data_IF_635972587197
#
_entry.id   IF_635972587197
#
_cell.length_a   1.000
_cell.length_b   1.000
_cell.length_c   1.000
_cell.angle_alpha   90.00
_cell.angle_beta   90.00
_cell.angle_gamma   90.00
#
_symmetry.space_group_name_H-M   'P 1'
#
loop_
_entity.id
_entity.type
_entity.pdbx_description
1 polymer ?
#
# COMPACT_ATOMS: atom_id res chain seq x y z
N UNK A 1 -0.96 -11.45 3.52
CA UNK A 1 -1.94 -10.44 3.81
C UNK A 1 -3.19 -10.54 3.37
N UNK A 2 -3.67 -10.85 2.24
CA UNK A 2 -5.43 -10.35 1.53
C UNK A 2 -5.85 -11.19 2.01
N UNK A 3 -5.46 -13.08 2.69
CA UNK A 3 -6.62 -13.45 3.13
C UNK A 3 -6.75 -13.21 4.92
N UNK A 4 -5.38 -12.70 5.65
CA UNK A 4 -5.93 -12.13 6.61
C UNK A 4 -6.59 -11.36 6.93
N UNK A 5 -6.44 -10.15 6.11
CA UNK A 5 -7.55 -9.38 5.66
C UNK A 5 -8.71 -9.25 5.83
N UNK A 6 -9.19 -10.05 5.07
CA UNK A 6 -10.43 -10.22 4.84
C UNK A 6 -11.25 -11.19 6.00
N UNK A 7 -10.35 -12.47 6.57
CA UNK A 7 -10.86 -12.48 7.94
C UNK A 7 -11.11 -12.01 9.24
N UNK A 8 -9.95 -10.82 9.49
CA UNK A 8 -10.30 -10.40 10.28
C UNK A 8 -10.68 -9.00 9.91
N UNK A 9 -11.66 -8.50 8.66
CA UNK A 9 -12.36 -7.51 8.64
C UNK A 9 -13.74 -7.55 9.80
N UNK A 10 -13.60 -6.58 10.51
CA UNK A 10 -15.11 -5.90 11.49
C UNK A 10 -16.16 -6.32 10.01
N UNK A 11 -17.31 -6.38 11.14
CA UNK A 11 -18.63 -6.62 10.30
C UNK A 11 -18.54 -5.33 9.80
N UNK A 12 -19.35 -5.36 8.73
CA UNK A 12 -19.44 -3.92 7.37
C UNK A 12 -18.43 -3.10 7.52
N UNK A 13 -16.99 -3.91 6.97
CA UNK A 13 -15.91 -3.58 6.28
C UNK A 13 -15.63 -4.62 5.35
N UNK A 14 -15.36 -4.25 4.23
CA UNK A 14 -14.63 -5.04 2.77
C UNK A 14 -13.73 -4.76 2.63
N UNK A 15 -12.91 -5.58 2.43
CA UNK A 15 -11.32 -5.43 1.82
C UNK A 15 -11.32 -5.36 0.38
N UNK A 16 -11.24 -4.36 -0.38
CA UNK A 16 -10.13 -4.57 -1.94
C UNK A 16 -8.71 -4.43 -2.45
N UNK A 17 -8.14 -5.31 -3.18
CA UNK A 17 -6.75 -4.99 -3.60
C UNK A 17 -6.16 -4.96 -5.05
N UNK A 18 -5.14 -4.16 -4.97
CA UNK A 18 -4.07 -4.14 -6.35
C UNK A 18 -3.25 -4.86 -6.32
N UNK A 19 -2.46 -4.89 -6.89
CA UNK A 19 -0.92 -5.73 -6.77
C UNK A 19 0.09 -4.77 -7.52
N UNK A 20 1.30 -4.61 -6.88
CA UNK A 20 3.04 -4.85 -7.07
C UNK A 20 2.96 -5.88 -7.63
N UNK A 21 3.78 -6.37 -8.99
CA UNK A 21 4.62 -7.67 -9.14
C UNK A 21 6.20 -7.47 -8.59
N UNK A 22 5.94 -8.65 -7.74
CA UNK A 22 7.06 -8.84 -7.02
C UNK A 22 7.81 -9.88 -7.05
N UNK A 23 9.09 -9.86 -6.89
CA UNK A 23 9.58 -11.04 -7.60
C UNK A 23 10.99 -11.70 -6.17
N UNK A 24 12.04 -10.38 -5.77
CA UNK A 24 12.72 -10.74 -4.79
C UNK A 24 13.12 -9.56 -3.94
N UNK A 25 12.87 -9.77 -2.47
CA UNK A 25 13.45 -8.79 -1.61
C UNK A 25 14.80 -8.01 -1.91
N UNK A 26 15.08 -8.11 -3.05
CA UNK A 26 16.39 -6.70 -3.01
C UNK A 26 16.30 -5.46 -2.82
N UNK A 27 17.30 -4.83 -2.80
CA UNK A 27 16.92 -3.48 -2.62
C UNK A 27 15.92 -3.39 -3.85
N UNK A 28 16.88 -2.96 -4.76
CA UNK A 28 16.45 -2.23 -6.18
C UNK A 28 14.72 -3.07 -6.35
N UNK A 29 14.58 -4.10 -6.80
CA UNK A 29 13.23 -4.34 -6.25
C UNK A 29 12.23 -3.81 -5.73
N UNK A 30 12.92 -3.45 -4.21
CA UNK A 30 11.71 -2.70 -3.36
C UNK A 30 11.55 -1.22 -3.55
N UNK A 31 12.55 -0.80 -3.86
CA UNK A 31 12.47 0.80 -4.81
C UNK A 31 11.74 0.83 -5.85
N UNK A 32 11.60 -0.48 -6.45
CA UNK A 32 11.06 -0.18 -7.88
C UNK A 32 9.80 0.27 -7.29
N UNK A 33 9.17 -0.59 -6.34
CA UNK A 33 7.78 -0.54 -6.20
C UNK A 33 7.03 0.57 -5.77
N UNK A 34 7.61 1.55 -5.80
CA UNK A 34 7.84 3.14 -5.32
C UNK A 34 7.04 3.80 -6.73
N UNK A 35 7.95 3.46 -7.90
CA UNK A 35 7.54 3.78 -9.26
C UNK A 35 6.14 3.07 -9.48
N UNK A 36 5.52 1.67 -9.34
CA UNK A 36 4.01 1.63 -9.51
C UNK A 36 3.13 2.21 -8.38
N UNK A 37 3.37 2.80 -6.93
CA UNK A 37 2.41 2.74 -6.34
C UNK A 37 1.40 4.14 -7.07
N UNK A 38 1.54 5.33 -7.53
CA UNK A 38 0.83 5.76 -8.26
C UNK A 38 -0.51 5.38 -8.99
N UNK A 39 -0.17 4.62 -9.73
CA UNK A 39 -0.93 4.57 -11.06
C UNK A 39 -1.93 3.49 -10.40
N UNK A 40 -1.48 2.75 -9.67
CA UNK A 40 -1.94 1.65 -8.52
C UNK A 40 -2.83 2.22 -7.53
N UNK A 41 -2.64 3.22 -6.93
CA UNK A 41 -3.10 3.76 -6.01
C UNK A 41 -4.61 4.18 -6.73
N UNK A 42 -4.10 4.98 -8.05
CA UNK A 42 -5.37 5.46 -8.61
C UNK A 42 -6.18 4.41 -9.09
N UNK A 43 -5.79 3.00 -10.02
CA UNK A 43 -6.73 1.98 -10.07
C UNK A 43 -7.66 1.78 -8.77
N UNK A 44 -6.82 1.40 -7.80
CA UNK A 44 -7.62 1.08 -6.46
C UNK A 44 -8.83 2.25 -5.88
N UNK A 45 -8.41 3.26 -6.18
CA UNK A 45 -8.80 4.47 -5.61
C UNK A 45 -10.36 4.55 -6.37
N UNK A 46 -10.27 3.59 -7.41
CA UNK A 46 -11.51 3.84 -8.00
C UNK A 46 -12.77 3.05 -7.23
N UNK A 47 -12.05 2.36 -6.13
CA UNK A 47 -13.42 1.32 -5.38
C UNK A 47 -14.11 2.20 -4.35
N UNK A 48 -13.92 3.74 -4.29
CA UNK A 48 -14.23 4.61 -3.33
C UNK A 48 -13.84 4.22 -1.94
N UNK A 49 -12.37 3.82 -1.62
CA UNK A 49 -12.18 3.21 -0.49
C UNK A 49 -12.12 4.12 0.64
N UNK A 50 -12.37 4.12 2.11
CA UNK A 50 -11.87 4.93 3.12
C UNK A 50 -10.76 4.86 3.60
N UNK A 51 -10.38 4.03 2.82
CA UNK A 51 -8.60 4.27 3.51
C UNK A 51 -7.87 3.20 2.64
N UNK A 52 -6.07 3.48 2.38
CA UNK A 52 -5.37 2.71 1.29
C UNK A 52 -4.28 2.13 2.40
N UNK A 53 -4.00 0.85 2.25
CA UNK A 53 -2.83 0.84 2.89
C UNK A 53 -1.75 -0.09 1.94
N UNK A 54 -0.86 0.53 1.75
CA UNK A 54 0.52 -0.25 1.50
C UNK A 54 1.02 -1.41 1.77
N UNK A 55 0.59 -2.81 2.04
CA UNK A 55 0.77 -4.21 2.41
C UNK A 55 2.16 -4.44 2.20
N UNK A 56 3.51 -3.96 2.13
CA UNK A 56 4.99 -4.29 1.96
C UNK A 56 5.26 -3.90 3.32
N UNK A 57 6.23 -4.49 3.92
CA UNK A 57 6.71 -4.38 5.26
C UNK A 57 8.44 -3.76 4.96
N UNK A 58 8.96 -4.65 3.72
CA UNK A 58 10.48 -4.01 3.44
C UNK A 58 10.18 -3.09 2.52
N UNK A 59 9.37 -2.99 2.03
CA UNK A 59 9.04 -1.62 0.53
C UNK A 59 8.66 -0.31 1.34
N UNK A 60 8.51 -0.56 2.60
CA UNK A 60 8.26 0.46 3.61
C UNK A 60 9.26 1.25 4.60
N UNK A 61 9.76 -0.29 4.38
CA UNK A 61 11.12 0.15 5.37
C UNK A 61 12.32 0.12 4.73
N UNK A 62 12.81 -0.35 3.92
CA UNK A 62 14.02 -0.27 3.07
C UNK A 62 14.70 0.81 2.89
N UNK A 63 14.08 1.75 3.31
CA UNK A 63 15.08 3.60 3.39
C UNK A 63 14.47 4.48 4.31
N UNK A 64 14.90 5.15 5.24
CA UNK A 64 14.39 5.97 6.05
C UNK A 64 13.29 6.70 5.28
N UNK A 65 12.09 6.78 6.08
CA UNK A 65 10.98 7.75 5.54
C UNK A 65 10.55 7.34 3.79
N UNK A 66 11.14 6.19 3.49
CA UNK A 66 10.00 5.49 2.59
C UNK A 66 8.82 5.81 3.11
N UNK A 67 7.97 5.25 3.95
CA UNK A 67 6.54 4.72 4.55
C UNK A 67 6.04 6.59 4.44
N UNK A 68 6.56 7.17 4.62
CA UNK A 68 6.09 8.66 4.36
C UNK A 68 6.03 8.88 2.66
N UNK A 69 6.48 9.14 2.32
CA UNK A 69 6.55 9.23 0.77
C UNK A 69 5.66 8.13 0.13
N UNK A 70 5.48 7.19 0.63
CA UNK A 70 4.48 6.04 -0.09
C UNK A 70 2.68 6.62 0.16
N UNK A 71 3.06 7.03 1.40
CA UNK A 71 1.66 7.79 2.19
C UNK A 71 1.43 8.87 1.36
N UNK A 72 2.37 10.03 0.94
CA UNK A 72 2.10 11.13 0.79
C UNK A 72 1.59 11.00 -0.88
N UNK A 73 2.07 10.26 -1.55
CA UNK A 73 2.01 9.88 -3.31
C UNK A 73 0.87 8.98 -3.58
N UNK A 74 0.14 8.15 -2.47
CA UNK A 74 -1.22 7.49 -2.54
C UNK A 74 -2.04 8.91 -2.12
N UNK A 75 -2.08 9.57 -1.08
CA UNK A 75 -3.04 10.76 -0.54
C UNK A 75 -3.25 11.70 -2.15
N UNK A 76 -1.46 11.96 -2.63
CA UNK A 76 -1.71 13.10 -3.79
C UNK A 76 -2.55 12.43 -5.00
N UNK A 77 -2.38 10.95 -5.40
CA UNK A 77 -3.19 10.03 -6.46
C UNK A 77 -4.66 10.03 -6.40
N UNK A 78 -5.15 9.83 -5.09
CA UNK A 78 -6.50 9.21 -5.01
C UNK A 78 -7.10 10.57 -3.83
N UNK A 79 -6.63 11.29 -2.72
CA UNK A 79 -7.33 11.96 -2.30
C UNK A 79 -7.96 11.56 -0.81
N UNK A 80 -6.78 9.77 -1.02
CA UNK A 80 -7.94 8.92 0.22
C UNK A 80 -6.50 8.87 1.59
N UNK A 81 -7.11 8.87 2.94
CA UNK A 81 -6.20 8.61 3.68
C UNK A 81 -5.23 7.38 3.45
N UNK A 82 -3.98 7.41 3.93
CA UNK A 82 -2.89 6.04 3.72
C UNK A 82 -2.20 5.78 4.67
N UNK A 83 -1.79 4.41 4.61
CA UNK A 83 -0.77 3.92 5.81
C UNK A 83 0.37 2.93 5.03
N UNK A 84 1.16 2.54 5.76
CA UNK A 84 1.87 1.90 5.24
C UNK A 84 1.94 0.72 6.19
N UNK A 85 2.26 -0.78 6.22
CA UNK A 85 2.60 -1.60 7.28
C UNK A 85 3.94 -1.63 8.20
N UNK A 86 5.01 -0.72 7.85
CA UNK A 86 5.89 -0.47 8.73
C UNK A 86 5.63 0.78 9.80
N UNK A 87 4.35 1.75 9.29
CA UNK A 87 3.73 3.13 10.00
C UNK A 87 2.88 2.35 11.11
N UNK A 88 2.37 1.22 10.67
CA UNK A 88 1.40 0.47 11.59
C UNK A 88 2.08 -0.24 12.78
N UNK A 89 3.29 -0.61 12.53
CA UNK A 89 4.21 -1.18 13.99
C UNK A 89 4.33 -0.44 15.03
#
# INVERSE_FOLDING_TARGET
>A
MEYECQRLAPEGVSTHFTRIKHTDDEEETLLHMLTEVPDLADLLGHASLDAICFGCTGGSFVRPGMDQEIIEVIKERTGIPATTTSTAL
#
